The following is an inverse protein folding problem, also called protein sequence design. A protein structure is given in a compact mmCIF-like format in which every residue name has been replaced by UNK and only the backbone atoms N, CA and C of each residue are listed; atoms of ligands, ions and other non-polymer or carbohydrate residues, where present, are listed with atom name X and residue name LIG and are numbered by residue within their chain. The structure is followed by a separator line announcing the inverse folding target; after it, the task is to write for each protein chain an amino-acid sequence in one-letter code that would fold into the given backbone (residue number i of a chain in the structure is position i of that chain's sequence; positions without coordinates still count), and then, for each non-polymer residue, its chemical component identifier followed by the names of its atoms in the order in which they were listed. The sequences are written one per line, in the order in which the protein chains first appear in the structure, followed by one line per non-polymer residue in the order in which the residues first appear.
data_IF_104189360007
#
_entry.id   IF_104189360007
#
_cell.length_a   1.000
_cell.length_b   1.000
_cell.length_c   1.000
_cell.angle_alpha   90.00
_cell.angle_beta   90.00
_cell.angle_gamma   90.00
#
_symmetry.space_group_name_H-M   'P 1'
#
loop_
_entity.id
_entity.type
_entity.pdbx_description
1 polymer ?
#
# COMPACT_ATOMS: atom_id res chain seq x y z
N UNK A 1 5.99 -7.98 -12.92
CA UNK A 1 6.75 -7.04 -12.21
C UNK A 1 8.00 -6.38 -13.15
N UNK A 2 7.76 -7.03 -14.04
CA UNK A 2 9.12 -6.20 -15.08
C UNK A 2 8.83 -4.98 -15.25
N UNK A 3 7.55 -3.79 -15.19
CA UNK A 3 7.26 -2.45 -15.52
C UNK A 3 8.37 -1.29 -14.35
N UNK A 4 7.75 -2.06 -12.92
CA UNK A 4 8.72 -1.69 -11.85
C UNK A 4 9.62 -1.28 -11.72
N UNK A 5 10.26 -2.49 -11.94
CA UNK A 5 11.67 -2.38 -11.67
C UNK A 5 12.46 -1.86 -13.35
N UNK A 6 11.83 -1.40 -14.62
CA UNK A 6 12.45 -0.52 -15.31
C UNK A 6 12.05 0.90 -15.01
N UNK A 7 10.87 1.23 -14.00
CA UNK A 7 10.74 2.84 -13.37
C UNK A 7 12.05 2.62 -12.47
N UNK A 8 12.01 1.55 -11.27
CA UNK A 8 13.10 1.82 -10.29
C UNK A 8 14.75 2.13 -11.30
N UNK A 9 15.05 1.58 -12.28
CA UNK A 9 16.24 1.91 -12.19
C UNK A 9 16.60 2.59 -13.56
N UNK A 10 15.20 3.39 -14.35
CA UNK A 10 15.15 4.31 -14.93
C UNK A 10 15.60 5.64 -13.99
N UNK A 11 14.53 5.76 -12.59
CA UNK A 11 14.39 6.76 -11.63
C UNK A 11 16.13 6.83 -10.95
N UNK A 12 16.85 5.63 -10.64
CA UNK A 12 18.37 5.75 -10.01
C UNK A 12 19.54 6.14 -11.27
N UNK A 13 19.17 5.74 -12.28
CA UNK A 13 19.79 6.26 -13.38
C UNK A 13 20.00 7.61 -13.71
N UNK A 14 18.50 8.20 -13.42
CA UNK A 14 18.66 9.72 -13.89
C UNK A 14 18.49 10.60 -12.75
N UNK A 15 18.63 10.17 -11.29
CA UNK A 15 18.65 10.26 -10.16
C UNK A 15 17.47 11.44 -9.31
N UNK A 16 16.54 10.36 -10.37
CA UNK A 16 15.34 11.05 -9.89
C UNK A 16 14.60 10.36 -8.75
N UNK A 17 13.56 10.99 -7.75
CA UNK A 17 12.88 10.07 -6.90
C UNK A 17 11.66 10.15 -7.79
N UNK A 18 11.23 8.07 -6.65
CA UNK A 18 10.17 7.38 -7.71
C UNK A 18 9.04 6.97 -6.11
N UNK A 19 7.92 6.63 -6.38
CA UNK A 19 7.07 6.24 -5.75
C UNK A 19 6.18 5.72 -6.15
N UNK A 20 5.29 5.53 -5.42
CA UNK A 20 3.35 4.67 -5.60
C UNK A 20 2.80 4.04 -4.44
N UNK A 21 1.09 4.05 -4.48
CA UNK A 21 0.66 3.63 -3.50
C UNK A 21 0.94 2.15 -3.53
N UNK A 22 0.06 1.34 -2.44
CA UNK A 22 0.13 0.01 -1.78
C UNK A 22 -0.82 -0.55 -1.16
N UNK A 23 -1.50 -1.20 -1.51
CA UNK A 23 -1.70 -1.92 -0.65
C UNK A 23 -1.85 -2.86 0.45
N UNK A 24 -0.70 -3.80 0.54
CA UNK A 24 0.34 -4.67 1.94
C UNK A 24 1.76 -3.54 2.04
N UNK A 25 1.70 -4.38 3.30
CA UNK A 25 3.28 -3.66 4.05
C UNK A 25 4.56 -4.52 3.12
N UNK A 26 4.00 -5.94 2.43
CA UNK A 26 4.70 -6.49 1.49
C UNK A 26 5.29 -6.24 0.66
N UNK A 27 4.31 -5.76 -0.11
CA UNK A 27 4.47 -4.57 -1.38
C UNK A 27 5.87 -3.08 -1.29
N UNK A 28 4.90 -2.67 -0.12
CA UNK A 28 5.46 -1.28 0.85
C UNK A 28 7.15 -1.92 0.48
N UNK A 29 7.74 -2.65 1.67
CA UNK A 29 9.15 -3.65 1.42
C UNK A 29 9.66 -3.82 0.52
N UNK A 30 8.74 -4.56 -0.52
CA UNK A 30 9.53 -4.74 -1.85
C UNK A 30 9.84 -3.34 -2.90
N UNK A 31 9.02 -2.17 -2.55
CA UNK A 31 9.54 -1.11 -3.46
C UNK A 31 10.51 -0.50 -2.85
N UNK A 32 10.09 -0.30 -1.38
CA UNK A 32 11.19 0.39 -0.54
C UNK A 32 12.70 -0.02 -0.76
N UNK A 33 12.88 -1.53 -1.04
CA UNK A 33 14.11 -2.38 -1.02
C UNK A 33 14.69 -1.76 -2.72
N UNK A 34 13.78 -1.78 -3.83
CA UNK A 34 13.85 -1.19 -4.76
C UNK A 34 14.15 0.56 -5.23
N UNK A 35 14.41 0.75 -3.91
CA UNK A 35 15.02 2.14 -3.61
C UNK A 35 13.66 3.24 -4.14
N UNK A 36 12.47 2.84 -3.93
CA UNK A 36 11.10 3.82 -3.61
C UNK A 36 11.51 4.66 -2.61
N UNK A 37 11.18 6.28 -2.73
CA UNK A 37 11.48 7.34 -1.69
C UNK A 37 10.18 7.66 -1.30
N UNK A 38 9.19 7.50 -1.73
CA UNK A 38 7.73 8.26 -1.95
C UNK A 38 6.42 6.96 -1.78
N UNK A 39 5.75 6.42 -0.69
CA UNK A 39 5.01 5.13 -0.44
C UNK A 39 4.04 5.71 0.07
N UNK A 40 3.01 5.18 -0.46
CA UNK A 40 1.73 5.55 0.17
C UNK A 40 0.58 4.26 0.25
N UNK A 41 0.62 4.16 1.75
CA UNK A 41 -0.13 3.11 1.95
C UNK A 41 -1.00 3.09 2.84
N UNK A 42 -1.98 2.11 1.09
CA UNK A 42 -3.79 2.02 1.35
C UNK A 42 -4.22 3.79 1.27
N UNK A 43 -5.40 3.87 1.61
CA UNK A 43 -6.29 4.93 0.95
C UNK A 43 -7.26 5.33 2.11
N UNK A 44 -7.56 7.06 2.43
CA UNK A 44 -8.76 7.31 3.49
C UNK A 44 -9.95 6.22 3.28
N UNK A 45 -10.30 6.04 1.94
CA UNK A 45 -11.86 4.99 1.40
C UNK A 45 -11.27 3.67 1.81
N UNK A 46 -10.04 3.47 1.66
CA UNK A 46 -9.76 2.05 1.98
C UNK A 46 -9.70 1.68 3.85
N UNK A 47 -9.45 2.98 4.37
CA UNK A 47 -9.12 2.53 5.75
C UNK A 47 -10.69 2.78 6.31
N UNK A 48 -12.13 3.83 5.87
CA UNK A 48 -12.85 3.18 6.21
C UNK A 48 -13.67 2.60 5.71
N UNK A 49 -13.81 1.94 4.66
CA UNK A 49 -14.25 0.59 4.07
C UNK A 49 -13.80 -0.87 5.19
N UNK A 50 -12.61 -0.68 5.71
CA UNK A 50 -12.24 -1.44 6.59
C UNK A 50 -12.31 -1.58 7.88
N UNK A 51 -12.48 -0.44 8.40
CA UNK A 51 -12.86 0.18 9.80
C UNK A 51 -14.71 -0.44 10.12
N UNK A 52 -15.65 -0.09 9.10
CA UNK A 52 -16.45 -0.27 9.09
C UNK A 52 -17.28 -1.59 9.02
N UNK A 53 -16.58 -2.15 8.33
CA UNK A 53 -16.80 -3.70 8.06
C UNK A 53 -16.28 -4.19 9.99
N UNK A 54 -15.46 -3.60 10.14
CA UNK A 54 -14.82 -4.64 11.38
C UNK A 54 -15.53 -4.02 12.81
N UNK A 55 -16.10 -3.00 12.98
CA UNK A 55 -17.17 -2.84 13.56
C UNK A 55 -18.22 -3.41 12.97
N UNK A 56 -18.87 -4.02 12.23
CA UNK A 56 -19.77 -4.39 11.96
C UNK A 56 -19.55 -5.84 12.18
N UNK A 57 -18.47 -6.38 12.04
CA UNK A 57 -17.93 -8.23 12.81
C UNK A 57 -18.13 -8.37 14.06
N UNK A 58 -17.58 -6.82 14.94
CA UNK A 58 -18.11 -6.76 16.50
C UNK A 58 -18.96 -7.20 16.74
N UNK A 59 -19.97 -5.93 16.31
CA UNK A 59 -21.64 -6.11 16.62
C UNK A 59 -22.11 -7.36 16.44
N UNK A 60 -21.37 -7.97 15.63
CA UNK A 60 -22.59 -9.33 14.67
C UNK A 60 -21.81 -10.47 16.11
N UNK A 61 -20.77 -10.52 16.26
CA UNK A 61 -20.22 -11.26 17.41
C UNK A 61 -20.67 -11.01 18.56
N UNK A 62 -20.49 -9.92 19.26
CA UNK A 62 -21.40 -9.44 20.47
C UNK A 62 -23.01 -9.82 20.70
N UNK A 63 -23.77 -9.46 19.55
CA UNK A 63 -25.53 -9.21 19.13
C UNK A 63 -25.88 -10.55 18.94
N UNK A 64 -25.31 -10.78 17.70
CA UNK A 64 -25.92 -12.14 16.79
C UNK A 64 -27.19 -12.00 15.64
N UNK A 65 -26.85 -10.42 15.37
CA UNK A 65 -27.84 -10.08 14.16
C UNK A 65 -26.96 -9.88 12.91
#
# INVERSE_FOLDING_TARGET
MTAIRKIAQAAKNNGKHWGLPVGSIADAQLFYDLGAGFIIYGSAKGLLIKGFKQVRQEWNESFGK
#
